data_IF_938730684336
#
_entry.id   IF_938730684336
#
_cell.length_a   1.000
_cell.length_b   1.000
_cell.length_c   1.000
_cell.angle_alpha   90.00
_cell.angle_beta   90.00
_cell.angle_gamma   90.00
#
_symmetry.space_group_name_H-M   'P 1'
#
loop_
_entity.id
_entity.type
_entity.pdbx_description
1 polymer ?
#
# COMPACT_ATOMS: atom_id res chain seq x y z
N UNK A 1 2.74 7.91 49.95
CA UNK A 1 3.02 8.59 48.24
C UNK A 1 4.15 7.86 47.55
N UNK A 2 3.26 8.05 46.27
CA UNK A 2 4.22 6.95 45.08
C UNK A 2 5.54 5.98 45.75
N UNK A 3 5.27 5.24 44.51
CA UNK A 3 5.07 4.80 43.10
C UNK A 3 4.80 3.61 42.89
N UNK A 4 4.54 2.55 42.58
CA UNK A 4 4.55 1.33 41.68
C UNK A 4 5.13 1.26 40.01
N UNK A 5 5.59 0.12 39.85
CA UNK A 5 5.66 0.25 38.20
C UNK A 5 6.57 -1.13 37.96
N UNK A 6 5.81 -2.14 37.88
CA UNK A 6 6.32 -3.03 37.77
C UNK A 6 7.10 -3.64 36.05
N UNK A 7 8.01 -3.97 36.33
CA UNK A 7 8.85 -4.28 35.10
C UNK A 7 8.71 -4.90 33.67
N UNK A 8 8.15 -4.51 32.95
CA UNK A 8 7.41 -4.55 31.90
C UNK A 8 8.10 -4.89 30.69
N UNK A 9 9.67 -4.09 31.04
CA UNK A 9 10.74 -3.94 29.80
C UNK A 9 11.45 -5.30 29.24
N UNK A 10 11.34 -6.38 29.28
CA UNK A 10 11.98 -7.38 28.91
C UNK A 10 10.73 -8.17 27.77
N UNK A 11 9.88 -7.97 28.07
CA UNK A 11 9.06 -9.40 26.99
C UNK A 11 9.18 -8.32 25.82
N UNK A 12 9.09 -6.85 25.93
CA UNK A 12 8.46 -5.66 24.48
C UNK A 12 9.83 -6.04 24.47
N UNK A 13 10.62 -6.13 24.18
CA UNK A 13 12.40 -5.66 23.77
C UNK A 13 12.18 -7.15 23.17
N UNK A 14 12.47 -8.05 23.80
CA UNK A 14 12.22 -9.73 22.71
C UNK A 14 10.95 -9.88 21.38
N UNK A 15 10.00 -8.90 21.63
CA UNK A 15 9.51 -8.28 20.75
C UNK A 15 9.76 -8.21 19.67
N UNK A 16 10.13 -6.72 19.97
CA UNK A 16 10.96 -5.70 18.72
C UNK A 16 12.13 -6.29 17.90
N UNK A 17 13.20 -7.06 19.03
CA UNK A 17 14.33 -7.73 18.73
C UNK A 17 13.94 -8.65 17.10
N UNK A 18 12.70 -9.94 17.31
CA UNK A 18 12.24 -10.69 16.70
C UNK A 18 11.65 -9.62 15.24
N UNK A 19 11.15 -8.65 15.15
CA UNK A 19 10.87 -7.41 14.08
C UNK A 19 12.10 -7.16 13.60
N UNK A 20 13.13 -6.35 14.33
CA UNK A 20 14.42 -6.26 14.07
C UNK A 20 15.01 -7.17 13.10
N UNK A 21 15.27 -8.62 13.88
CA UNK A 21 15.75 -9.67 13.29
C UNK A 21 14.77 -9.97 11.97
N UNK A 22 13.70 -9.96 11.89
CA UNK A 22 12.81 -10.34 10.67
C UNK A 22 13.66 -9.15 9.30
N UNK A 23 13.44 -7.68 9.97
CA UNK A 23 13.55 -6.57 9.26
C UNK A 23 15.24 -6.77 8.41
N UNK A 24 16.19 -7.30 9.21
CA UNK A 24 17.43 -7.26 8.87
C UNK A 24 17.83 -8.88 8.27
N UNK A 25 17.04 -9.72 8.32
CA UNK A 25 17.35 -10.93 7.30
C UNK A 25 16.61 -10.53 5.89
N UNK A 26 15.54 -9.72 5.82
CA UNK A 26 15.21 -9.41 4.22
C UNK A 26 15.87 -8.94 3.29
N UNK A 27 17.19 -7.62 4.06
CA UNK A 27 17.88 -7.55 3.31
C UNK A 27 19.05 -8.37 2.93
N UNK A 28 19.40 -9.26 2.95
CA UNK A 28 20.38 -11.11 2.85
C UNK A 28 19.43 -11.45 1.88
N UNK A 29 19.53 -11.09 0.78
CA UNK A 29 19.21 -11.66 -0.64
C UNK A 29 20.04 -11.42 -1.71
N UNK A 30 20.44 -13.34 -1.24
CA UNK A 30 21.35 -13.84 -2.54
C UNK A 30 21.38 -12.99 -3.56
N UNK A 31 22.11 -12.88 -4.21
CA UNK A 31 22.29 -12.28 -5.76
C UNK A 31 21.92 -13.39 -6.65
N UNK A 32 20.40 -13.99 -6.77
CA UNK A 32 20.34 -14.62 -8.11
C UNK A 32 19.55 -13.53 -9.33
N UNK A 33 20.95 -14.09 -10.19
CA UNK A 33 20.30 -12.82 -11.99
C UNK A 33 20.06 -11.67 -11.72
N UNK A 34 20.99 -10.92 -12.35
CA UNK A 34 20.36 -9.65 -12.63
C UNK A 34 18.97 -9.74 -13.55
N UNK A 35 18.18 -8.80 -12.78
CA UNK A 35 16.46 -8.77 -13.44
C UNK A 35 17.05 -7.66 -14.46
N UNK A 36 16.51 -7.93 -15.37
CA UNK A 36 16.52 -6.62 -16.75
C UNK A 36 16.23 -5.18 -16.18
N UNK A 37 17.24 -4.42 -16.84
CA UNK A 37 16.78 -2.91 -16.30
C UNK A 37 15.68 -2.28 -15.84
N UNK A 38 15.87 -1.87 -14.78
CA UNK A 38 14.53 -1.28 -14.25
C UNK A 38 13.22 -2.17 -13.66
N UNK A 39 13.54 -3.25 -13.25
CA UNK A 39 13.37 -4.45 -12.27
C UNK A 39 13.52 -4.38 -11.10
N UNK A 40 12.51 -4.23 -9.90
CA UNK A 40 12.86 -4.84 -8.36
C UNK A 40 13.38 -5.80 -8.52
N UNK A 41 14.26 -6.50 -7.62
CA UNK A 41 14.92 -7.13 -7.17
C UNK A 41 14.18 -7.73 -5.84
N UNK A 42 14.26 -6.61 -4.81
CA UNK A 42 14.35 -7.01 -3.96
C UNK A 42 13.02 -6.79 -3.14
N UNK A 43 12.35 -8.15 -2.48
CA UNK A 43 10.90 -8.67 -1.59
C UNK A 43 10.41 -7.18 -1.65
N UNK A 44 10.15 -6.44 -1.31
CA UNK A 44 9.98 -4.97 -0.65
C UNK A 44 9.47 -4.44 -1.94
N UNK A 45 10.14 -4.02 -2.79
CA UNK A 45 9.73 -3.61 -4.02
C UNK A 45 8.76 -3.84 -4.47
N UNK A 46 9.23 -5.38 -4.74
CA UNK A 46 8.23 -6.28 -5.94
C UNK A 46 6.83 -6.11 -5.03
N UNK A 47 6.55 -6.17 -3.80
CA UNK A 47 5.47 -6.35 -3.33
C UNK A 47 4.45 -4.47 -3.46
N UNK A 48 5.41 -3.72 -3.14
CA UNK A 48 4.93 -2.66 -3.70
C UNK A 48 4.92 -2.10 -4.99
N UNK A 49 5.08 -2.78 -6.07
CA UNK A 49 4.95 -2.76 -7.46
C UNK A 49 3.44 -3.33 -7.67
N UNK A 50 3.44 -4.32 -6.98
CA UNK A 50 2.35 -5.44 -7.36
C UNK A 50 0.96 -4.71 -6.57
N UNK A 51 1.06 -4.22 -5.48
CA UNK A 51 -0.36 -2.85 -5.30
C UNK A 51 -0.49 -1.82 -5.39
N UNK A 52 0.92 -1.24 -6.61
CA UNK A 52 0.57 -0.08 -7.31
C UNK A 52 -0.32 -0.57 -8.91
N UNK A 53 -0.05 -1.84 -9.12
CA UNK A 53 -0.43 -2.43 -10.25
C UNK A 53 -1.93 -2.50 -9.92
N UNK A 54 -2.53 -3.16 -8.88
CA UNK A 54 -3.82 -2.82 -8.39
C UNK A 54 -4.35 -2.18 -8.16
N UNK A 55 -3.97 -0.80 -7.78
CA UNK A 55 -4.25 0.65 -7.88
C UNK A 55 -4.50 0.77 -8.87
N UNK A 56 -4.42 0.96 -10.26
CA UNK A 56 -4.30 1.02 -11.50
C UNK A 56 -5.25 0.59 -12.20
N UNK A 57 -5.25 -1.08 -11.68
CA UNK A 57 -6.30 -1.96 -12.81
C UNK A 57 -7.56 -1.16 -12.22
N UNK A 58 -7.63 -1.25 -10.43
CA UNK A 58 -8.79 -0.14 -9.82
C UNK A 58 -9.58 0.64 -10.85
N UNK A 59 -8.56 1.91 -10.70
CA UNK A 59 -9.07 3.11 -11.59
C UNK A 59 -9.10 3.08 -12.92
N UNK A 60 -8.38 1.95 -13.92
CA UNK A 60 -8.90 1.58 -15.13
C UNK A 60 -10.54 1.66 -14.90
N UNK A 61 -11.04 0.36 -14.15
CA UNK A 61 -12.14 0.10 -13.88
C UNK A 61 -13.26 0.83 -13.75
N UNK A 62 -12.92 2.05 -12.74
CA UNK A 62 -13.83 3.23 -12.15
C UNK A 62 -13.94 4.04 -13.74
N UNK A 63 -12.81 3.67 -14.29
CA UNK A 63 -13.04 5.14 -15.85
C UNK A 63 -13.95 4.65 -16.65
N UNK A 64 -14.22 3.38 -16.78
CA UNK A 64 -15.27 2.73 -17.44
C UNK A 64 -16.83 2.79 -16.80
N UNK A 65 -16.76 3.18 -16.01
CA UNK A 65 -18.06 2.88 -14.96
C UNK A 65 -18.57 3.80 -14.82
N UNK A 66 -17.48 5.30 -15.16
CA UNK A 66 -18.13 6.91 -14.72
C UNK A 66 -18.12 7.93 -15.99
N UNK A 67 -18.78 8.26 -16.21
CA UNK A 67 -19.34 9.07 -17.36
C UNK A 67 -18.29 10.16 -17.72
N UNK A 68 -17.50 10.66 -18.46
CA UNK A 68 -16.48 11.62 -18.64
C UNK A 68 -15.04 11.63 -18.03
N UNK A 69 -14.86 10.28 -16.99
CA UNK A 69 -13.81 10.14 -16.31
C UNK A 69 -12.41 10.27 -17.35
N UNK A 70 -12.04 10.07 -18.47
CA UNK A 70 -11.17 10.07 -19.26
C UNK A 70 -10.82 11.01 -19.76
N UNK A 71 -11.55 12.23 -19.65
CA UNK A 71 -11.57 13.46 -19.69
C UNK A 71 -10.26 13.85 -18.09
N UNK A 72 -10.46 13.03 -17.27
CA UNK A 72 -9.64 13.76 -15.75
C UNK A 72 -8.42 13.45 -15.97
N UNK A 73 -6.75 14.59 -15.42
CA UNK A 73 -5.98 14.06 -15.49
C UNK A 73 -4.91 13.78 -14.07
N UNK A 74 -6.25 14.49 -13.22
CA UNK A 74 -5.46 14.19 -11.55
C UNK A 74 -6.26 12.82 -11.19
N UNK A 75 -6.05 12.32 -10.54
CA UNK A 75 -6.31 11.18 -9.32
C UNK A 75 -7.23 11.45 -8.51
N UNK A 76 -7.15 12.84 -8.00
CA UNK A 76 -8.19 13.56 -7.41
C UNK A 76 -9.41 13.34 -7.42
N UNK A 77 -9.20 14.55 -9.09
CA UNK A 77 -10.69 14.61 -9.75
C UNK A 77 -11.46 13.31 -10.06
N UNK A 78 -10.98 12.83 -10.47
CA UNK A 78 -11.43 11.04 -10.68
C UNK A 78 -11.88 10.55 -9.64
N UNK A 79 -11.22 10.62 -8.52
CA UNK A 79 -12.27 10.06 -7.70
C UNK A 79 -13.65 11.04 -7.09
N UNK A 80 -13.18 12.36 -6.92
CA UNK A 80 -14.25 13.29 -6.66
C UNK A 80 -15.71 12.99 -7.56
N UNK A 81 -15.31 12.95 -9.12
CA UNK A 81 -16.09 12.39 -9.92
C UNK A 81 -17.07 11.49 -9.70
N UNK A 82 -16.16 10.18 -9.32
CA UNK A 82 -16.86 9.04 -9.17
C UNK A 82 -18.05 9.49 -7.77
N UNK A 83 -17.29 10.04 -7.03
CA UNK A 83 -18.59 10.26 -5.40
C UNK A 83 -20.02 10.81 -6.06
N UNK A 84 -19.28 12.19 -6.51
CA UNK A 84 -20.50 12.64 -7.22
C UNK A 84 -21.35 11.85 -8.30
N UNK A 85 -20.99 10.51 -8.97
CA UNK A 85 -21.63 10.05 -9.67
C UNK A 85 -22.37 9.15 -8.97
N UNK A 86 -22.01 8.33 -7.84
CA UNK A 86 -22.23 7.87 -7.52
C UNK A 86 -23.48 8.12 -6.77
N UNK A 87 -23.42 9.67 -5.12
CA UNK A 87 -24.45 10.25 -5.05
C UNK A 87 -25.85 10.59 -6.06
N UNK A 88 -25.60 11.05 -7.69
CA UNK A 88 -26.26 11.01 -8.41
C UNK A 88 -26.89 9.46 -8.33
N UNK A 89 -26.59 8.77 -8.99
CA UNK A 89 -27.47 7.21 -9.02
C UNK A 89 -28.61 7.03 -7.79
N UNK A 90 -27.48 7.32 -6.17
CA UNK A 90 -28.29 7.24 -5.24
C UNK A 90 -29.57 8.52 -5.20
N UNK A 91 -29.81 9.34 -5.60
CA UNK A 91 -31.26 10.01 -5.57
C UNK A 91 -32.16 9.61 -6.97
N UNK A 92 -31.86 8.72 -7.85
CA UNK A 92 -32.91 8.35 -9.03
C UNK A 92 -33.23 7.17 -8.46
N UNK A 93 -33.08 6.74 -7.74
CA UNK A 93 -33.31 5.27 -6.53
C UNK A 93 -34.71 5.69 -5.63
#
# INVERSE_FOLDING_TARGET
QFSGMASSSSLELAGMDKYMQAQQQQDQVAFKVRAKRGCATHPRSIAERERRTRISDKLRKLQDLVPNMDKQTSTSDMLDLAVEHIKGLQSQL
#
